data_IF_086939608169
#
_entry.id   IF_086939608169
#
_cell.length_a   1.000
_cell.length_b   1.000
_cell.length_c   1.000
_cell.angle_alpha   90.00
_cell.angle_beta   90.00
_cell.angle_gamma   90.00
#
_symmetry.space_group_name_H-M   'P 1'
#
loop_
_entity.id
_entity.type
_entity.pdbx_description
1 polymer ?
#
# COMPACT_ATOMS: atom_id res chain seq x y z
N UNK A 1 -23.74 -2.33 19.76
CA UNK A 1 -24.83 -3.25 19.80
C UNK A 1 -25.52 -3.71 21.19
N UNK A 2 -26.62 -4.54 21.08
CA UNK A 2 -26.55 -5.08 22.39
C UNK A 2 -26.25 -5.87 23.78
N UNK A 3 -24.78 -6.29 22.87
CA UNK A 3 -23.65 -6.74 23.40
C UNK A 3 -22.72 -5.75 23.88
N UNK A 4 -22.60 -4.32 23.69
CA UNK A 4 -21.77 -3.43 24.09
C UNK A 4 -20.59 -3.01 23.78
N UNK A 5 -20.55 -3.86 22.04
CA UNK A 5 -19.83 -3.87 21.27
C UNK A 5 -19.58 -2.29 20.59
N UNK A 6 -18.75 -2.09 19.83
CA UNK A 6 -18.97 -0.49 19.31
C UNK A 6 -19.43 -0.94 17.68
N UNK A 7 -20.62 0.16 17.55
CA UNK A 7 -21.39 -0.26 16.53
C UNK A 7 -20.64 0.45 15.47
N UNK A 8 -20.35 -0.35 14.22
CA UNK A 8 -19.48 -0.21 13.47
C UNK A 8 -20.53 0.13 11.81
N UNK A 9 -21.27 1.08 12.54
CA UNK A 9 -21.80 1.94 11.28
C UNK A 9 -21.25 2.26 10.24
N UNK A 10 -21.81 1.78 8.95
CA UNK A 10 -21.39 2.47 7.62
C UNK A 10 -22.43 3.48 7.23
N UNK A 11 -22.23 4.74 6.75
CA UNK A 11 -23.32 5.67 6.42
C UNK A 11 -23.43 5.76 4.94
N UNK A 12 -24.72 5.86 4.13
CA UNK A 12 -25.00 5.85 2.85
C UNK A 12 -25.97 7.52 2.51
N UNK A 13 -25.34 8.21 1.78
CA UNK A 13 -26.30 9.32 1.09
C UNK A 13 -26.47 9.03 -0.25
N UNK A 14 -27.63 9.65 -0.13
CA UNK A 14 -28.61 9.25 -2.03
C UNK A 14 -29.88 10.26 -1.91
N UNK A 15 -29.79 10.42 -2.91
CA UNK A 15 -31.61 11.09 -2.99
C UNK A 15 -32.59 10.31 -2.32
N UNK A 16 -33.50 11.36 -2.25
CA UNK A 16 -34.86 9.82 -1.26
C UNK A 16 -35.27 9.10 -2.09
N UNK A 17 -35.57 9.36 -2.92
CA UNK A 17 -36.25 7.83 -4.35
C UNK A 17 -35.20 6.81 -4.26
N UNK A 18 -34.22 6.82 -4.31
CA UNK A 18 -32.84 6.08 -4.65
C UNK A 18 -32.83 5.28 -2.63
N UNK A 19 -32.75 5.92 -1.71
CA UNK A 19 -32.60 6.00 -0.86
C UNK A 19 -33.69 4.54 -0.24
N UNK A 20 -34.85 4.98 -0.72
CA UNK A 20 -36.02 3.92 -0.02
C UNK A 20 -35.93 2.39 -0.72
N UNK A 21 -35.24 2.38 -1.64
CA UNK A 21 -35.27 1.40 -2.76
C UNK A 21 -33.65 0.94 -2.50
N UNK A 22 -32.99 1.70 -1.63
CA UNK A 22 -31.55 0.79 -1.65
C UNK A 22 -31.47 -0.03 -0.52
N UNK A 23 -31.01 -1.38 -0.10
CA UNK A 23 -30.51 -2.37 1.04
C UNK A 23 -29.06 -2.29 0.88
N UNK A 24 -28.47 -2.06 2.28
CA UNK A 24 -27.08 -2.17 2.13
C UNK A 24 -27.59 -2.98 3.73
N UNK A 25 -26.36 -4.29 3.60
CA UNK A 25 -26.11 -5.04 4.68
C UNK A 25 -24.78 -5.54 4.59
N UNK A 26 -24.25 -6.44 5.53
CA UNK A 26 -22.78 -6.44 6.53
C UNK A 26 -23.33 -8.07 5.99
N UNK A 27 -21.89 -8.56 4.89
CA UNK A 27 -22.14 -9.51 4.59
C UNK A 27 -20.65 -10.75 4.23
N UNK A 28 -19.89 -10.52 5.42
CA UNK A 28 -18.35 -10.85 6.16
C UNK A 28 -18.02 -12.12 5.22
N UNK A 29 -19.33 -13.39 5.40
CA UNK A 29 -18.87 -14.25 4.64
C UNK A 29 -18.46 -14.25 3.01
N UNK A 30 -18.34 -13.44 2.86
CA UNK A 30 -18.31 -13.20 1.25
C UNK A 30 -17.11 -12.44 1.10
N UNK A 31 -16.14 -12.11 2.26
CA UNK A 31 -14.77 -11.95 1.87
C UNK A 31 -13.79 -12.29 1.09
N UNK A 32 -14.09 -13.95 0.48
CA UNK A 32 -13.08 -14.58 0.04
C UNK A 32 -13.44 -14.32 -2.01
N UNK A 33 -14.68 -13.64 -1.71
CA UNK A 33 -14.70 -13.08 -3.69
C UNK A 33 -14.19 -12.24 -3.74
N UNK A 34 -13.89 -10.94 -2.00
CA UNK A 34 -14.07 -9.64 -2.71
C UNK A 34 -12.14 -9.17 -2.54
N UNK A 35 -11.47 -10.18 -1.54
CA UNK A 35 -9.80 -9.83 -1.34
C UNK A 35 -8.92 -10.75 -2.20
N UNK A 36 -7.95 -10.52 -2.95
CA UNK A 36 -6.59 -10.76 -3.57
C UNK A 36 -5.65 -11.19 -2.59
N UNK A 37 -4.91 -12.22 -3.19
CA UNK A 37 -3.28 -12.58 -2.53
C UNK A 37 -2.34 -11.48 -2.10
N UNK A 38 -2.40 -10.28 -2.76
CA UNK A 38 -1.46 -9.24 -2.26
C UNK A 38 -2.27 -7.68 -1.48
N UNK A 39 -3.54 -8.24 -1.21
CA UNK A 39 -4.83 -7.31 -0.98
C UNK A 39 -4.97 -7.59 0.48
N UNK A 40 -5.19 -6.40 1.23
CA UNK A 40 -5.87 -7.18 3.36
C UNK A 40 -6.94 -6.32 3.10
N UNK A 41 -8.10 -7.17 3.75
CA UNK A 41 -9.06 -6.37 4.13
C UNK A 41 -9.52 -5.41 5.53
N UNK A 42 -9.44 -4.37 4.80
CA UNK A 42 -9.65 -3.29 6.96
C UNK A 42 -10.58 -2.67 7.28
N UNK A 43 -12.03 -3.27 6.23
CA UNK A 43 -13.32 -3.37 6.83
C UNK A 43 -13.82 -4.43 6.74
N UNK A 44 -15.39 -4.24 7.59
CA UNK A 44 -16.41 -5.45 6.88
C UNK A 44 -16.67 -5.19 5.31
N UNK A 45 -17.63 -6.50 4.74
CA UNK A 45 -17.74 -6.33 3.22
C UNK A 45 -19.13 -6.43 3.54
N UNK A 46 -19.69 -5.17 2.58
CA UNK A 46 -21.23 -4.45 2.24
C UNK A 46 -21.48 -4.89 1.09
N UNK A 47 -22.43 -5.67 0.95
CA UNK A 47 -23.91 -5.48 -0.11
C UNK A 47 -24.66 -4.32 -0.45
N UNK A 48 -24.43 -3.47 -1.82
CA UNK A 48 -25.36 -2.23 -1.94
C UNK A 48 -26.46 -2.77 -3.13
N UNK A 49 -27.23 -3.00 -2.69
CA UNK A 49 -28.47 -3.19 -3.66
C UNK A 49 -29.36 -2.88 -3.91
N UNK A 50 -30.05 -1.87 -5.23
CA UNK A 50 -31.11 -1.52 -5.45
C UNK A 50 -32.16 -2.18 -6.12
N UNK A 51 -33.71 -1.95 -5.55
CA UNK A 51 -34.76 -2.49 -6.69
C UNK A 51 -34.98 -1.76 -8.04
N UNK A 52 -34.32 -0.44 -7.93
CA UNK A 52 -34.05 0.42 -9.46
C UNK A 52 -32.86 0.53 -9.71
N UNK A 53 -32.64 -0.05 -10.71
CA UNK A 53 -31.00 0.27 -11.32
C UNK A 53 -30.84 1.85 -12.47
N UNK A 54 -32.12 1.81 -13.12
CA UNK A 54 -32.33 3.46 -13.72
C UNK A 54 -32.54 4.74 -13.15
N UNK A 55 -32.65 4.42 -11.68
CA UNK A 55 -32.14 5.50 -10.87
C UNK A 55 -30.79 5.93 -10.49
N UNK A 56 -30.54 5.34 -10.38
CA UNK A 56 -28.29 4.84 -9.88
C UNK A 56 -27.68 5.58 -10.70
N UNK A 57 -28.29 5.03 -11.88
CA UNK A 57 -27.06 5.96 -13.31
C UNK A 57 -27.40 7.32 -13.06
N UNK A 58 -28.97 7.77 -13.19
CA UNK A 58 -28.65 9.59 -13.27
C UNK A 58 -28.21 9.99 -11.70
N UNK A 59 -28.63 9.17 -10.99
CA UNK A 59 -27.67 10.18 -9.60
C UNK A 59 -27.34 8.91 -8.37
N UNK A 60 -25.59 9.09 -8.59
CA UNK A 60 -24.83 8.40 -7.84
C UNK A 60 -25.00 8.52 -6.12
N UNK A 61 -24.88 7.71 -5.48
CA UNK A 61 -25.19 6.96 -4.50
C UNK A 61 -23.43 7.72 -3.50
N UNK A 62 -23.65 8.10 -2.46
CA UNK A 62 -22.36 8.24 -1.77
C UNK A 62 -22.26 6.78 -0.44
N UNK A 63 -21.29 6.24 -0.12
CA UNK A 63 -20.98 5.14 0.62
C UNK A 63 -19.63 5.60 1.65
N UNK A 64 -19.74 5.80 2.83
CA UNK A 64 -18.53 6.13 3.53
C UNK A 64 -18.74 4.44 4.63
N UNK A 65 -17.88 3.94 4.40
CA UNK A 65 -17.01 2.23 4.81
C UNK A 65 -16.27 2.93 5.83
N UNK A 66 -16.33 2.38 7.19
CA UNK A 66 -15.90 2.33 8.76
C UNK A 66 -14.23 1.28 8.41
N UNK A 67 -13.19 1.67 8.52
CA UNK A 67 -12.27 0.66 8.05
C UNK A 67 -11.54 0.81 9.51
N UNK A 68 -10.63 -0.29 10.09
CA UNK A 68 -9.61 -0.29 10.82
C UNK A 68 -8.23 -0.02 10.54
N UNK A 69 -7.47 0.66 9.64
CA UNK A 69 -6.17 0.18 9.42
C UNK A 69 -5.35 1.05 9.93
N UNK A 70 -4.23 0.38 10.66
CA UNK A 70 -3.14 1.03 10.93
C UNK A 70 -2.54 1.91 10.27
N UNK A 71 -2.49 1.59 8.82
CA UNK A 71 -0.91 1.64 7.74
C UNK A 71 -0.87 2.81 7.21
N UNK A 72 -0.47 3.56 7.48
CA UNK A 72 0.30 4.65 6.62
C UNK A 72 1.78 4.66 5.83
N UNK A 73 1.78 3.46 5.05
CA UNK A 73 2.79 3.16 4.45
C UNK A 73 2.89 3.51 2.86
N UNK A 74 4.14 4.10 2.38
CA UNK A 74 4.68 4.71 1.24
C UNK A 74 3.93 3.78 0.11
N UNK A 75 3.96 2.35 0.21
CA UNK A 75 3.78 1.62 -0.74
C UNK A 75 2.19 0.81 -1.00
N UNK A 76 1.19 0.85 0.39
CA UNK A 76 -0.14 0.45 0.37
C UNK A 76 -0.62 1.73 -0.06
N UNK A 77 -2.10 2.02 -1.08
CA UNK A 77 -3.33 3.23 -0.49
C UNK A 77 -4.73 2.27 0.05
N UNK A 78 -5.45 2.83 0.54
CA UNK A 78 -6.58 2.67 0.91
C UNK A 78 -7.52 2.91 -0.41
N UNK A 79 -8.11 1.89 -0.66
CA UNK A 79 -8.74 2.03 -1.58
C UNK A 79 -10.28 1.34 -1.29
N UNK A 80 -11.58 1.89 -1.85
CA UNK A 80 -12.40 0.67 -1.99
C UNK A 80 -12.75 -0.51 -3.05
N UNK A 81 -12.46 -1.41 -2.80
CA UNK A 81 -13.28 -2.12 -4.30
C UNK A 81 -14.38 -2.37 -4.28
N UNK A 82 -15.03 -2.73 -5.54
CA UNK A 82 -16.28 -3.07 -5.86
C UNK A 82 -16.10 -4.46 -6.40
N UNK A 83 -17.02 -5.11 -6.34
CA UNK A 83 -17.06 -6.45 -6.70
C UNK A 83 -18.47 -6.41 -7.37
N UNK A 84 -19.31 -6.67 -8.48
CA UNK A 84 -20.39 -7.04 -8.83
C UNK A 84 -20.63 -8.62 -8.89
N UNK A 85 -22.00 -8.80 -9.47
CA UNK A 85 -22.63 -10.44 -9.05
C UNK A 85 -21.83 -11.15 -10.05
N UNK A 86 -20.58 -11.13 -10.90
CA UNK A 86 -19.82 -11.63 -11.77
C UNK A 86 -18.61 -12.11 -10.85
N UNK A 87 -18.65 -11.62 -9.91
CA UNK A 87 -17.05 -11.15 -9.03
C UNK A 87 -15.93 -10.83 -10.02
N UNK A 88 -16.23 -9.50 -10.99
CA UNK A 88 -15.83 -8.58 -11.32
C UNK A 88 -16.17 -7.58 -10.57
N UNK A 89 -14.02 -7.92 -10.54
CA UNK A 89 -13.79 -6.27 -9.24
C UNK A 89 -13.22 -4.95 -10.17
N UNK A 90 -13.57 -3.83 -9.70
CA UNK A 90 -13.00 -2.66 -9.61
C UNK A 90 -12.35 -1.55 -8.38
N UNK A 91 -11.55 -0.87 -8.58
CA UNK A 91 -11.39 0.08 -7.65
C UNK A 91 -11.97 0.91 -7.30
N UNK A 92 -12.04 1.93 -6.65
CA UNK A 92 -12.61 2.92 -6.64
C UNK A 92 -11.74 3.88 -5.53
N UNK A 93 -11.12 5.03 -5.46
CA UNK A 93 -10.21 5.76 -5.36
C UNK A 93 -11.47 6.52 -3.99
N UNK A 94 -11.10 6.38 -3.04
CA UNK A 94 -11.74 6.90 -1.94
C UNK A 94 -11.62 8.81 -2.19
N UNK A 95 -12.37 9.45 -1.83
CA UNK A 95 -12.47 11.09 -2.05
C UNK A 95 -12.08 11.42 -0.59
N UNK A 96 -12.68 10.54 0.30
CA UNK A 96 -11.80 10.91 1.46
C UNK A 96 -11.57 9.74 2.37
N UNK A 97 -10.47 9.90 3.17
CA UNK A 97 -9.76 8.44 4.36
C UNK A 97 -10.43 9.27 5.64
N UNK A 98 -10.88 10.39 6.15
CA UNK A 98 -11.75 10.64 7.42
C UNK A 98 -13.16 10.48 7.26
N UNK A 99 -13.32 9.91 8.47
CA UNK A 99 -15.05 9.59 9.06
C UNK A 99 -15.24 10.29 9.96
N UNK A 100 -16.25 10.49 10.39
CA UNK A 100 -17.03 10.51 12.12
C UNK A 100 -17.65 9.49 12.07
N UNK A 101 -17.78 8.96 13.56
CA UNK A 101 -18.66 8.17 14.10
C UNK A 101 -19.37 8.11 15.31
N UNK A 102 -19.99 9.24 15.21
CA UNK A 102 -20.76 10.23 16.29
C UNK A 102 -19.91 11.11 16.40
N UNK A 103 -19.19 11.16 17.90
CA UNK A 103 -18.30 12.35 18.21
C UNK A 103 -17.13 12.16 18.50
N UNK A 104 -16.85 10.60 17.83
CA UNK A 104 -15.27 10.43 17.44
C UNK A 104 -14.87 10.66 16.35
N UNK A 105 -13.50 10.74 15.75
CA UNK A 105 -13.04 11.00 14.80
C UNK A 105 -12.91 10.07 14.25
N UNK A 106 -12.80 8.92 13.15
CA UNK A 106 -12.87 7.44 12.32
C UNK A 106 -11.74 7.66 11.44
N UNK A 107 -11.51 6.56 10.89
CA UNK A 107 -11.27 6.20 9.74
C UNK A 107 -12.28 6.05 8.75
N UNK A 108 -12.79 6.48 7.92
CA UNK A 108 -13.77 5.53 7.07
C UNK A 108 -13.67 6.01 5.31
N UNK A 109 -13.33 4.98 4.88
CA UNK A 109 -12.98 5.76 3.41
C UNK A 109 -14.86 5.59 2.27
N UNK A 110 -14.21 7.24 2.05
CA UNK A 110 -15.79 7.80 1.18
C UNK A 110 -15.75 7.74 -0.04
N UNK A 111 -16.92 6.63 -0.85
CA UNK A 111 -16.93 6.78 -1.82
C UNK A 111 -18.18 7.58 -2.95
N UNK A 112 -17.69 7.90 -4.12
CA UNK A 112 -19.29 8.56 -5.14
C UNK A 112 -19.41 7.41 -5.99
N UNK A 113 -20.65 6.89 -6.23
CA UNK A 113 -20.72 5.52 -7.42
C UNK A 113 -22.14 5.63 -7.65
N UNK A 114 -22.20 5.22 -9.11
CA UNK A 114 -23.49 4.27 -9.38
C UNK A 114 -23.16 2.85 -9.61
N UNK A 115 -22.47 2.25 -8.97
CA UNK A 115 -22.00 0.81 -8.82
C UNK A 115 -22.72 0.45 -7.72
N UNK A 116 -23.44 -1.29 -8.23
CA UNK A 116 -24.17 -1.95 -6.81
C UNK A 116 -23.10 -3.29 -6.94
N UNK A 117 -23.02 -4.05 -5.71
CA UNK A 117 -22.44 -5.35 -5.39
C UNK A 117 -21.86 -5.14 -4.19
N UNK A 118 -20.70 -6.00 -3.88
CA UNK A 118 -20.01 -5.75 -3.10
C UNK A 118 -18.79 -4.93 -2.68
N UNK A 119 -18.76 -4.45 -1.45
CA UNK A 119 -18.29 -2.85 -1.45
C UNK A 119 -16.70 -3.27 -0.04
N UNK A 120 -16.02 -3.37 -0.23
CA UNK A 120 -14.49 -3.36 1.30
C UNK A 120 -13.73 -1.91 1.18
N UNK A 121 -13.64 -1.28 1.71
CA UNK A 121 -12.29 -0.54 2.05
C UNK A 121 -10.90 -1.78 2.27
N UNK A 122 -10.17 -2.10 1.39
CA UNK A 122 -8.95 -2.61 1.13
C UNK A 122 -7.68 -2.19 1.39
N UNK A 123 -6.58 -2.54 1.89
CA UNK A 123 -5.14 -1.82 1.54
C UNK A 123 -4.60 -3.01 0.64
N UNK A 124 -4.00 -2.30 -0.95
CA UNK A 124 -3.79 -2.66 -1.51
C UNK A 124 -2.08 -1.76 -2.20
N UNK A 125 -1.33 -2.89 -2.70
CA UNK A 125 -0.44 -2.12 -3.32
C UNK A 125 -0.20 -0.96 -4.12
N UNK A 126 0.20 0.68 -3.83
CA UNK A 126 0.16 1.16 -4.56
C UNK A 126 0.82 1.25 -6.17
N UNK A 127 -0.08 1.72 -6.62
CA UNK A 127 -0.10 1.72 -8.36
C UNK A 127 0.25 3.01 -9.10
N UNK A 128 1.92 3.17 -8.98
CA UNK A 128 1.85 3.95 -9.95
C UNK A 128 2.24 3.68 -11.62
N UNK A 129 2.00 5.05 -12.38
CA UNK A 129 1.88 4.63 -13.65
C UNK A 129 2.32 6.05 -14.39
N UNK A 130 3.10 5.53 -15.93
CA UNK A 130 4.20 6.88 -16.61
C UNK A 130 4.05 6.11 -17.73
N UNK A 131 4.54 7.22 -18.55
CA UNK A 131 4.74 6.77 -20.40
C UNK A 131 6.21 6.76 -20.51
N UNK A 132 6.68 5.94 -20.98
CA UNK A 132 7.52 5.67 -21.34
C UNK A 132 8.00 6.25 -23.04
N UNK A 133 8.33 7.33 -23.48
CA UNK A 133 8.49 8.08 -25.01
C UNK A 133 9.77 6.86 -26.16
N UNK A 134 9.37 7.59 -26.74
CA UNK A 134 10.48 6.73 -27.80
C UNK A 134 12.08 7.11 -27.44
N UNK A 135 12.61 8.31 -27.39
CA UNK A 135 13.84 9.26 -26.79
C UNK A 135 13.82 8.36 -25.41
N UNK A 136 13.71 7.73 -24.99
CA UNK A 136 13.82 7.08 -23.54
C UNK A 136 13.55 8.09 -22.27
N UNK A 137 13.65 7.44 -21.05
CA UNK A 137 13.95 7.68 -19.42
C UNK A 137 14.20 7.50 -18.58
N UNK A 138 14.74 8.46 -17.66
CA UNK A 138 14.83 7.80 -16.77
C UNK A 138 14.03 8.37 -15.78
N UNK A 139 13.40 7.44 -14.39
CA UNK A 139 12.69 7.59 -13.98
C UNK A 139 13.06 7.21 -12.51
N UNK A 140 12.75 7.87 -10.87
CA UNK A 140 12.90 7.56 -10.12
C UNK A 140 11.10 7.03 -9.91
N UNK A 141 10.80 6.27 -8.40
CA UNK A 141 9.52 6.42 -7.96
C UNK A 141 9.13 7.31 -7.24
N UNK A 142 8.11 8.08 -7.30
CA UNK A 142 7.57 8.66 -6.16
C UNK A 142 7.66 8.11 -4.62
N UNK A 143 6.73 6.77 -4.93
CA UNK A 143 6.64 5.81 -3.67
C UNK A 143 8.17 5.67 -2.63
N UNK A 144 9.27 5.53 -3.78
CA UNK A 144 10.47 5.58 -3.12
C UNK A 144 11.16 5.90 -4.37
N UNK A 145 12.02 7.13 -3.80
CA UNK A 145 13.27 7.65 -4.86
C UNK A 145 14.84 6.78 -4.89
N UNK A 146 14.35 5.67 -3.85
CA UNK A 146 16.08 5.00 -4.62
C UNK A 146 16.11 4.30 -5.38
N UNK A 147 14.06 3.39 -5.92
CA UNK A 147 13.76 2.82 -7.00
C UNK A 147 13.49 3.69 -8.21
N UNK A 148 14.98 3.05 -9.19
CA UNK A 148 14.87 4.24 -10.33
C UNK A 148 14.61 3.26 -11.35
N UNK A 149 14.13 3.36 -12.72
CA UNK A 149 14.64 2.74 -13.67
C UNK A 149 15.00 3.40 -15.40
N UNK A 150 16.09 3.02 -15.96
CA UNK A 150 16.32 4.11 -16.91
C UNK A 150 16.31 3.08 -18.29
N UNK A 151 15.22 3.72 -19.28
CA UNK A 151 14.75 3.28 -20.48
C UNK A 151 15.80 3.92 -21.23
N UNK A 152 16.88 3.36 -22.21
CA UNK A 152 17.42 3.88 -23.14
C UNK A 152 16.91 4.37 -24.20
N UNK A 153 17.28 5.52 -25.48
CA UNK A 153 16.24 5.58 -26.36
C UNK A 153 16.35 4.37 -27.22
N UNK A 154 15.08 4.59 -27.84
CA UNK A 154 14.46 3.16 -29.12
C UNK A 154 14.15 1.81 -28.29
N UNK A 155 13.90 1.72 -26.50
CA UNK A 155 13.73 1.02 -25.98
C UNK A 155 12.24 0.05 -26.80
N UNK A 156 11.60 1.29 -26.95
CA UNK A 156 10.20 0.72 -27.44
C UNK A 156 10.38 2.29 -28.87
N UNK A 157 9.21 1.35 -30.06
CA UNK A 157 9.20 1.72 -31.46
C UNK A 157 7.95 2.97 -31.25
N UNK A 158 7.21 2.91 -29.90
CA UNK A 158 6.06 3.90 -29.84
C UNK A 158 6.21 4.38 -28.25
N UNK A 159 5.49 5.27 -28.06
CA UNK A 159 5.38 4.90 -26.47
C UNK A 159 4.38 4.31 -25.76
N UNK A 160 4.68 3.95 -24.77
CA UNK A 160 4.24 2.47 -23.71
C UNK A 160 4.32 2.96 -22.67
N UNK A 161 2.85 3.01 -21.34
CA UNK A 161 2.69 3.21 -20.44
C UNK A 161 3.11 2.31 -19.87
N UNK A 162 3.95 2.52 -18.55
CA UNK A 162 4.45 1.41 -17.75
C UNK A 162 3.32 1.63 -16.41
N UNK A 163 2.62 0.46 -15.51
CA UNK A 163 2.12 0.33 -14.82
C UNK A 163 3.06 -0.56 -13.40
N UNK A 164 3.30 0.18 -12.18
CA UNK A 164 4.19 -0.62 -11.37
C UNK A 164 3.54 -0.59 -10.59
N UNK A 165 3.83 -1.54 -9.47
CA UNK A 165 3.87 -1.68 -7.83
C UNK A 165 4.80 -2.35 -6.96
N UNK A 166 4.93 -2.01 -6.02
CA UNK A 166 6.47 -2.09 -5.24
C UNK A 166 5.19 -3.12 -4.17
N UNK A 167 6.30 -4.00 -3.54
CA UNK A 167 5.76 -4.78 -2.25
C UNK A 167 6.98 -5.07 -1.77
N UNK A 168 6.89 -4.33 -0.25
CA UNK A 168 7.92 -4.61 0.70
C UNK A 168 7.80 -6.38 1.20
N UNK A 169 8.89 -6.71 1.19
CA UNK A 169 8.51 -8.36 2.32
C UNK A 169 9.14 -7.76 3.47
N UNK A 170 7.86 -8.07 4.15
CA UNK A 170 8.20 -7.61 5.77
C UNK A 170 9.03 -8.97 6.73
N UNK A 171 9.70 -8.40 7.46
CA UNK A 171 10.82 -9.37 8.58
C UNK A 171 9.97 -10.38 9.34
N UNK A 172 8.76 -10.42 9.44
CA UNK A 172 8.04 -11.24 10.24
C UNK A 172 7.56 -12.10 9.18
N UNK A 173 7.27 -12.02 7.84
CA UNK A 173 7.24 -12.75 6.63
C UNK A 173 8.24 -13.81 6.41
N UNK A 174 9.30 -13.00 6.17
CA UNK A 174 10.84 -13.79 6.38
C UNK A 174 11.15 -14.66 7.43
N UNK A 175 11.20 -14.23 8.59
CA UNK A 175 10.93 -15.16 9.75
C UNK A 175 10.14 -16.44 9.90
N UNK A 176 8.81 -16.21 9.27
CA UNK A 176 8.01 -17.60 8.98
C UNK A 176 8.36 -18.26 7.82
N UNK A 177 8.79 -17.63 7.02
CA UNK A 177 9.60 -18.88 5.88
C UNK A 177 10.30 -19.41 6.35
N UNK A 178 11.10 -18.55 6.78
CA UNK A 178 12.73 -19.74 7.50
C UNK A 178 12.49 -20.76 8.61
N UNK A 179 11.06 -20.44 9.06
CA UNK A 179 10.97 -21.41 10.28
C UNK A 179 10.14 -22.85 9.61
N UNK A 180 9.96 -22.93 8.52
CA UNK A 180 9.24 -23.61 7.73
C UNK A 180 9.76 -24.27 6.33
N UNK A 181 10.45 -23.55 6.23
CA UNK A 181 11.37 -24.11 5.30
C UNK A 181 12.74 -23.91 5.28
N UNK A 182 13.58 -24.50 5.67
CA UNK A 182 15.52 -24.39 5.53
C UNK A 182 16.58 -24.12 4.98
N UNK A 183 15.76 -24.26 3.42
CA UNK A 183 16.01 -23.42 2.61
C UNK A 183 16.31 -21.91 3.10
N UNK A 184 15.19 -21.03 3.11
CA UNK A 184 15.67 -19.72 3.64
C UNK A 184 16.57 -19.63 4.44
N UNK A 185 16.92 -20.13 5.49
CA UNK A 185 17.96 -19.81 6.39
C UNK A 185 18.94 -18.87 6.54
N UNK A 186 19.38 -19.06 5.27
CA UNK A 186 20.74 -18.43 4.99
C UNK A 186 20.27 -16.81 4.51
N UNK A 187 19.16 -16.53 4.08
CA UNK A 187 18.77 -15.45 3.53
C UNK A 187 18.47 -14.29 5.12
N UNK A 188 19.55 -13.66 4.92
CA UNK A 188 19.63 -12.47 5.57
C UNK A 188 18.82 -11.54 5.40
N UNK A 189 18.78 -10.44 4.39
CA UNK A 189 17.70 -9.69 4.19
C UNK A 189 17.19 -9.94 2.65
N UNK A 190 15.66 -8.89 2.07
CA UNK A 190 15.28 -9.22 0.86
C UNK A 190 15.16 -7.73 0.78
N UNK A 191 15.20 -7.62 -1.11
CA UNK A 191 14.54 -6.66 -1.78
C UNK A 191 13.13 -6.25 -1.85
N UNK A 192 12.78 -5.13 -1.87
CA UNK A 192 11.08 -5.31 -2.36
C UNK A 192 11.23 -5.88 -3.87
N UNK A 193 9.98 -6.51 -3.64
CA UNK A 193 9.59 -7.47 -5.25
C UNK A 193 8.61 -6.25 -5.89
N UNK A 194 9.01 -5.69 -7.12
CA UNK A 194 8.40 -4.99 -8.36
C UNK A 194 7.92 -5.41 -8.90
N UNK A 195 6.73 -5.05 -9.60
CA UNK A 195 5.70 -5.62 -10.30
C UNK A 195 5.93 -4.77 -11.39
N UNK A 196 6.02 -4.73 -12.28
CA UNK A 196 5.92 -4.24 -13.79
C UNK A 196 4.66 -4.83 -14.86
N UNK A 197 3.88 -3.59 -15.21
CA UNK A 197 3.06 -4.11 -16.33
C UNK A 197 3.11 -3.27 -16.99
N UNK A 198 3.00 -3.76 -18.59
CA UNK A 198 3.09 -2.97 -19.62
C UNK A 198 2.03 -2.67 -20.56
N UNK A 199 1.25 -2.01 -21.11
CA UNK A 199 0.21 -1.64 -21.95
C UNK A 199 0.24 -1.84 -23.52
N UNK A 200 1.66 -2.26 -23.81
CA UNK A 200 1.47 -2.97 -24.88
C UNK A 200 2.41 -4.31 -25.29
N UNK A 201 2.40 -5.56 -25.53
CA UNK A 201 3.24 -6.60 -25.67
C UNK A 201 4.02 -6.56 -26.78
N UNK A 202 4.62 -5.08 -26.96
CA UNK A 202 5.27 -4.96 -27.56
C UNK A 202 6.99 -5.43 -26.96
N UNK A 203 7.55 -6.00 -27.50
CA UNK A 203 8.86 -6.24 -27.03
C UNK A 203 10.14 -5.64 -27.07
N UNK A 204 11.05 -5.08 -25.56
CA UNK A 204 12.08 -4.46 -25.53
C UNK A 204 12.94 -4.51 -26.96
N UNK A 205 13.69 -3.43 -27.72
CA UNK A 205 14.52 -3.63 -28.50
C UNK A 205 15.49 -3.17 -27.73
N UNK A 206 15.67 -2.81 -26.77
CA UNK A 206 17.16 -2.31 -25.73
C UNK A 206 16.73 -3.00 -24.70
N UNK A 207 18.17 -3.39 -23.76
CA UNK A 207 17.78 -3.57 -22.27
C UNK A 207 17.53 -2.81 -21.47
N UNK A 208 16.66 -2.69 -20.27
CA UNK A 208 16.24 -1.44 -19.45
C UNK A 208 17.27 -1.59 -18.02
N UNK A 209 17.59 -0.53 -17.25
CA UNK A 209 18.72 -0.97 -16.31
C UNK A 209 17.58 -0.39 -15.28
N UNK A 210 17.22 -1.41 -13.88
CA UNK A 210 16.35 -0.95 -12.77
C UNK A 210 17.36 -1.06 -11.46
N UNK A 211 17.42 -0.19 -10.72
CA UNK A 211 18.03 0.16 -9.79
C UNK A 211 17.18 0.00 -8.07
N UNK A 212 17.90 -1.28 -7.39
CA UNK A 212 16.70 -1.12 -6.39
C UNK A 212 17.58 -1.02 -5.06
N UNK A 213 16.78 -0.83 -4.13
CA UNK A 213 17.86 -0.71 -2.62
C UNK A 213 18.13 -1.60 -2.48
N UNK A 214 19.36 -2.25 -2.00
CA UNK A 214 19.87 -3.61 -1.39
C UNK A 214 19.53 -3.61 0.16
N UNK A 215 18.74 -4.44 0.77
CA UNK A 215 18.60 -4.47 2.22
C UNK A 215 19.77 -3.65 3.25
N UNK A 216 19.64 -3.63 4.24
CA UNK A 216 21.01 -3.10 5.11
C UNK A 216 21.31 -4.71 5.57
N UNK A 217 22.88 -4.77 4.94
CA UNK A 217 23.43 -5.74 5.22
C UNK A 217 24.01 -5.66 7.05
N UNK A 218 23.75 -6.51 7.67
CA UNK A 218 24.33 -6.46 8.87
C UNK A 218 25.71 -6.63 9.42
N UNK A 219 26.81 -7.33 8.19
CA UNK A 219 27.90 -7.19 8.62
C UNK A 219 28.70 -6.18 8.21
N UNK A 220 27.88 -5.57 7.17
CA UNK A 220 28.69 -4.16 6.49
C UNK A 220 28.51 -2.93 7.82
N UNK A 221 27.20 -3.33 8.89
CA UNK A 221 26.95 -2.14 10.13
C UNK A 221 28.22 -2.66 10.63
N UNK A 222 28.90 -3.70 10.96
CA UNK A 222 30.13 -3.96 11.87
C UNK A 222 31.22 -3.30 11.52
N UNK A 223 31.52 -3.24 10.31
CA UNK A 223 32.63 -2.76 10.08
C UNK A 223 32.90 -0.87 10.16
N UNK A 224 31.60 -0.37 9.65
CA UNK A 224 31.17 1.12 10.51
C UNK A 224 31.25 1.36 11.40
N UNK A 225 30.98 0.48 12.78
CA UNK A 225 30.86 0.96 13.88
C UNK A 225 32.61 0.55 14.46
N UNK A 226 33.30 -0.70 14.23
CA UNK A 226 34.29 -0.27 14.24
C UNK A 226 35.31 0.58 13.86
N UNK A 227 35.18 1.13 12.89
CA UNK A 227 35.88 2.86 12.36
C UNK A 227 35.96 3.84 13.13
N UNK A 228 34.12 4.14 13.70
CA UNK A 228 34.03 5.06 14.39
C UNK A 228 34.57 4.46 15.89
N UNK A 229 34.99 3.72 16.58
CA UNK A 229 35.23 2.90 17.78
C UNK A 229 36.84 3.59 17.90
N UNK A 230 37.60 3.11 16.83
CA UNK A 230 39.23 3.91 16.35
C UNK A 230 39.40 5.14 16.46
N UNK A 231 37.68 5.88 15.95
CA UNK A 231 38.57 7.18 16.56
C UNK A 231 38.49 8.31 17.53
N UNK A 232 37.65 7.30 18.63
CA UNK A 232 37.00 7.91 20.01
C UNK A 232 38.75 6.95 20.94
N UNK A 233 39.10 6.66 20.86
CA UNK A 233 39.96 6.30 22.11
C UNK A 233 41.25 7.21 22.33
N UNK A 234 41.41 8.30 21.48
CA UNK A 234 42.69 9.15 21.34
C UNK A 234 42.17 9.96 22.28
N UNK A 235 40.91 10.07 23.25
CA UNK A 235 40.84 11.31 23.82
C UNK A 235 40.99 10.85 25.53
N UNK A 236 41.55 10.69 26.22
CA UNK A 236 42.04 10.51 27.67
C UNK A 236 43.57 10.91 28.27
N UNK A 237 43.72 12.15 28.45
CA UNK A 237 44.66 12.10 29.55
C UNK A 237 43.97 13.24 30.62
N UNK A 238 43.49 12.79 31.18
CA UNK A 238 43.22 14.29 32.53
C UNK A 238 44.94 14.54 33.11
N UNK A 239 45.07 15.84 33.21
CA UNK A 239 46.41 16.95 33.65
C UNK A 239 45.36 16.95 35.40
N UNK A 240 45.23 15.92 36.23
CA UNK A 240 45.04 16.58 37.63
C UNK A 240 46.22 16.92 38.67
N UNK A 241 46.22 18.40 38.39
CA UNK A 241 47.26 19.08 39.39
C UNK A 241 46.72 19.30 40.43
N UNK A 242 48.32 18.57 41.48
CA UNK A 242 48.19 19.19 42.75
C UNK A 242 49.66 18.07 43.68
N UNK A 243 50.36 18.88 43.81
CA UNK A 243 50.85 18.70 45.39
C UNK A 243 52.18 19.55 46.06
N UNK A 244 52.47 20.59 46.72
CA UNK A 244 53.13 21.14 47.66
C UNK A 244 54.25 20.03 47.84
N UNK A 245 55.43 20.18 48.19
CA UNK A 245 56.18 20.49 49.28
C UNK A 245 57.22 21.88 49.57
N UNK A 246 57.20 22.20 50.34
CA UNK A 246 58.60 22.88 51.29
C UNK A 246 59.47 22.64 50.79
N UNK A 247 60.30 23.63 50.96
CA UNK A 247 61.56 23.86 52.36
C UNK A 247 62.13 25.02 51.78
#
# INVERSE_FOLDING_TARGET
NELGEAELSCSVTAPWGVLERLTVTVVNDLSPFVVNDAEELVSNVISAECSSVDQLTASPISIAIPFASRYRGMYKDIMVKVTDVNFQSIYLTPTSLEGHQGSQKGSAAVVKTSQLGLFAAVSCLKKETWTVPRKGILRKLHMDPRISFCYPSSTFGSRVTVGLKVQPIDQSTLSMLKTKHDEYYPVMSTSSLVHMEYSSLVPFNRAITVVLPCPPNPEKRREGIETDAERAISASVPRVTSIHHFR
#
